data_IF_830523446180
#
_entry.id   IF_830523446180
#
_cell.length_a   1.000
_cell.length_b   1.000
_cell.length_c   1.000
_cell.angle_alpha   90.00
_cell.angle_beta   90.00
_cell.angle_gamma   90.00
#
_symmetry.space_group_name_H-M   'P 1'
#
loop_
_entity.id
_entity.type
_entity.pdbx_description
1 polymer ?
#
# COMPACT_ATOMS: atom_id res chain seq x y z
N UNK A 1 -29.21 7.22 26.35
CA UNK A 1 -28.18 7.58 24.86
C UNK A 1 -27.79 6.90 24.28
N UNK A 2 -27.91 5.52 24.07
CA UNK A 2 -28.43 5.02 23.04
C UNK A 2 -27.34 4.36 22.66
N UNK A 3 -27.19 2.71 23.21
CA UNK A 3 -26.31 2.39 22.45
C UNK A 3 -27.06 1.75 21.00
N UNK A 4 -26.06 2.36 19.87
CA UNK A 4 -26.17 1.62 18.69
C UNK A 4 -26.10 0.09 18.69
N UNK A 5 -27.44 -0.64 18.25
CA UNK A 5 -27.31 -1.70 18.20
C UNK A 5 -26.40 -2.28 16.67
N UNK A 6 -25.73 -3.80 17.43
CA UNK A 6 -24.86 -4.26 16.43
C UNK A 6 -25.68 -4.75 15.27
N UNK A 7 -26.92 -4.27 14.97
CA UNK A 7 -27.53 -4.73 13.71
C UNK A 7 -27.81 -4.00 12.80
N UNK A 8 -27.59 -2.41 13.21
CA UNK A 8 -27.55 -1.66 12.02
C UNK A 8 -26.50 -1.41 11.22
N UNK A 9 -25.34 -1.81 11.36
CA UNK A 9 -24.07 -1.88 11.15
C UNK A 9 -23.79 -2.80 9.35
N UNK A 10 -24.91 -3.84 8.96
CA UNK A 10 -25.69 -4.60 8.68
C UNK A 10 -25.94 -3.66 6.78
N UNK A 11 -26.16 -2.49 6.45
CA UNK A 11 -26.46 -1.46 5.83
C UNK A 11 -24.89 -1.77 4.76
N UNK A 12 -24.28 -2.05 3.99
CA UNK A 12 -24.35 -2.12 2.56
C UNK A 12 -23.43 -0.97 2.33
N UNK A 13 -21.68 -1.10 3.14
CA UNK A 13 -21.00 -0.06 2.64
C UNK A 13 -20.16 -1.13 1.89
N UNK A 14 -19.76 -2.56 2.19
CA UNK A 14 -19.28 -3.23 1.86
C UNK A 14 -18.85 -3.69 0.52
N UNK A 15 -19.75 -2.92 -0.74
CA UNK A 15 -19.05 -3.29 -1.97
C UNK A 15 -18.32 -2.62 -2.83
N UNK A 16 -18.47 -1.15 -2.26
CA UNK A 16 -17.20 -0.41 -2.87
C UNK A 16 -15.58 -0.53 -2.13
N UNK A 17 -15.63 -1.15 -0.85
CA UNK A 17 -14.60 -1.67 -0.28
C UNK A 17 -13.93 -2.80 -0.67
N UNK A 18 -14.79 -3.56 -1.13
CA UNK A 18 -14.31 -4.92 -1.95
C UNK A 18 -14.10 -4.90 -3.59
N UNK A 19 -14.74 -3.95 -3.86
CA UNK A 19 -14.18 -3.63 -5.65
C UNK A 19 -12.93 -2.55 -5.51
N UNK A 20 -12.60 -1.89 -4.97
CA UNK A 20 -11.31 -1.31 -4.62
C UNK A 20 -10.33 -1.85 -4.42
N UNK A 21 -10.94 -2.94 -3.18
CA UNK A 21 -9.76 -4.12 -3.35
C UNK A 21 -9.15 -4.87 -4.12
N UNK A 22 -10.01 -5.28 -4.95
CA UNK A 22 -10.08 -6.32 -5.95
C UNK A 22 -9.28 -5.68 -7.70
N UNK A 23 -9.64 -4.35 -7.02
CA UNK A 23 -9.17 -3.41 -8.51
C UNK A 23 -7.61 -2.56 -7.94
N UNK A 24 -7.59 -3.04 -7.00
CA UNK A 24 -6.83 -2.03 -6.21
C UNK A 24 -5.25 -1.76 -7.24
N UNK A 25 -5.07 -3.03 -8.08
CA UNK A 25 -3.42 -2.76 -8.92
C UNK A 25 -4.17 -1.95 -10.28
N UNK A 26 -5.42 -1.40 -10.36
CA UNK A 26 -5.71 -0.90 -11.66
C UNK A 26 -6.42 0.38 -11.49
N UNK A 27 -6.61 0.90 -10.04
CA UNK A 27 -6.58 2.32 -9.38
C UNK A 27 -6.09 2.97 -9.85
N UNK A 28 -4.70 2.93 -9.91
CA UNK A 28 -3.97 4.05 -9.86
C UNK A 28 -3.85 4.46 -11.41
N UNK A 29 -3.96 3.80 -12.86
CA UNK A 29 -4.06 4.17 -14.22
C UNK A 29 -4.65 5.60 -14.32
N UNK A 30 -6.11 6.13 -13.91
CA UNK A 30 -6.34 7.30 -14.22
C UNK A 30 -5.56 8.54 -13.90
N UNK A 31 -4.92 8.26 -12.47
CA UNK A 31 -3.55 9.18 -12.03
C UNK A 31 -2.23 8.96 -12.78
N UNK A 32 -1.90 7.77 -13.42
CA UNK A 32 -0.93 7.91 -14.04
C UNK A 32 -1.18 8.72 -15.36
N UNK A 33 -2.32 8.35 -16.14
CA UNK A 33 -3.07 9.07 -17.83
C UNK A 33 -2.85 10.23 -17.44
N UNK A 34 -3.52 11.27 -15.59
CA UNK A 34 -3.54 12.46 -15.56
C UNK A 34 -2.14 13.09 -15.60
N UNK A 35 -1.25 12.48 -14.73
CA UNK A 35 0.05 13.17 -14.60
C UNK A 35 1.20 13.04 -16.22
N UNK A 36 0.84 12.19 -16.86
CA UNK A 36 1.08 12.30 -18.16
C UNK A 36 0.70 13.73 -18.93
N UNK A 37 -0.53 13.85 -18.96
CA UNK A 37 -1.43 14.94 -19.47
C UNK A 37 -0.54 16.54 -18.63
N UNK A 38 -0.51 16.26 -17.45
CA UNK A 38 0.13 17.75 -16.67
C UNK A 38 1.19 18.24 -16.14
N UNK A 39 1.99 16.85 -16.54
CA UNK A 39 3.44 17.27 -16.42
C UNK A 39 4.14 18.34 -16.71
N UNK A 40 5.46 18.84 -15.60
CA UNK A 40 5.71 20.15 -15.94
C UNK A 40 7.40 19.94 -15.24
N UNK A 41 8.13 19.02 -15.76
CA UNK A 41 9.10 18.34 -14.64
C UNK A 41 10.21 19.24 -14.38
N UNK A 42 10.79 19.86 -13.28
CA UNK A 42 12.00 20.50 -13.18
C UNK A 42 12.98 19.72 -12.81
N UNK A 43 14.42 19.78 -12.96
CA UNK A 43 15.00 18.62 -12.38
C UNK A 43 14.90 18.16 -10.79
N UNK A 44 14.78 19.24 -9.89
CA UNK A 44 14.82 19.09 -8.57
C UNK A 44 13.28 18.34 -8.36
N UNK A 45 12.14 18.67 -9.47
CA UNK A 45 11.30 17.72 -9.12
C UNK A 45 11.36 16.33 -9.43
N UNK A 46 11.86 15.72 -10.64
CA UNK A 46 12.37 14.97 -10.75
C UNK A 46 13.27 14.06 -9.90
N UNK A 47 14.52 14.58 -9.94
CA UNK A 47 15.17 14.04 -8.36
C UNK A 47 14.51 13.57 -7.17
N UNK A 48 13.50 14.48 -6.87
CA UNK A 48 12.74 14.32 -5.42
C UNK A 48 11.74 13.02 -5.95
N UNK A 49 10.91 13.02 -6.81
CA UNK A 49 10.08 12.24 -7.52
C UNK A 49 10.37 10.69 -7.59
N UNK A 50 11.83 10.53 -8.42
CA UNK A 50 12.79 9.35 -8.51
C UNK A 50 13.19 8.58 -7.21
N UNK A 51 13.28 9.45 -6.32
CA UNK A 51 14.18 9.02 -4.61
C UNK A 51 13.09 8.28 -3.82
N UNK A 52 11.75 9.02 -4.00
CA UNK A 52 10.30 8.76 -3.23
C UNK A 52 9.96 7.62 -4.27
N UNK A 53 9.77 7.68 -5.43
CA UNK A 53 9.40 5.75 -6.03
C UNK A 53 10.45 4.58 -5.79
N UNK A 54 11.87 5.06 -5.61
CA UNK A 54 12.70 3.97 -5.64
C UNK A 54 12.83 3.12 -3.92
N UNK A 55 12.77 4.90 -2.96
CA UNK A 55 12.25 4.35 -1.83
C UNK A 55 10.99 3.52 -1.53
N UNK A 56 10.04 4.12 -2.28
CA UNK A 56 8.82 3.41 -1.76
C UNK A 56 8.61 1.28 -2.29
N UNK A 57 9.28 1.77 -3.57
CA UNK A 57 9.58 0.12 -4.19
C UNK A 57 10.63 -0.75 -3.43
N UNK A 58 11.51 -0.21 -2.99
CA UNK A 58 12.36 -0.49 -2.09
C UNK A 58 11.45 -1.39 -0.46
N UNK A 59 10.87 -0.40 -0.16
CA UNK A 59 10.51 -0.85 1.21
C UNK A 59 9.20 -1.50 0.99
N UNK A 60 8.37 -1.53 -0.20
CA UNK A 60 7.34 -2.51 -0.95
C UNK A 60 8.02 -3.86 -1.14
N UNK A 61 9.53 -4.21 -1.62
CA UNK A 61 9.99 -5.70 -2.16
C UNK A 61 10.50 -5.96 -0.65
N UNK A 62 10.80 -5.46 0.61
CA UNK A 62 11.08 -5.30 1.70
C UNK A 62 10.10 -6.10 2.54
N UNK A 63 8.83 -5.47 2.40
CA UNK A 63 7.43 -5.84 3.22
C UNK A 63 7.03 -6.85 2.72
N UNK A 64 6.44 -7.04 1.54
CA UNK A 64 6.20 -8.02 0.51
C UNK A 64 7.64 -9.43 0.72
N UNK A 65 8.77 -9.31 1.24
CA UNK A 65 9.49 -10.91 1.61
C UNK A 65 9.26 -11.19 2.99
N UNK A 66 7.48 -10.77 3.65
CA UNK A 66 7.46 -11.27 4.71
C UNK A 66 6.31 -12.03 4.93
N UNK A 67 5.63 -11.70 3.52
CA UNK A 67 4.17 -12.14 2.78
C UNK A 67 4.48 -13.66 1.66
N UNK A 68 5.65 -13.50 1.44
CA UNK A 68 5.81 -14.68 0.60
C UNK A 68 5.72 -16.08 0.98
N UNK A 69 5.13 -16.19 1.11
CA UNK A 69 4.46 -18.59 1.27
C UNK A 69 3.36 -17.88 1.39
N UNK A 70 2.63 -17.11 2.25
CA UNK A 70 1.31 -16.92 2.71
C UNK A 70 0.52 -16.22 1.40
N UNK A 71 -0.35 -17.29 0.83
CA UNK A 71 -0.91 -16.82 -0.49
C UNK A 71 -1.36 -15.51 -1.32
N UNK A 72 -0.80 -14.65 -2.31
CA UNK A 72 -1.12 -13.37 -2.09
C UNK A 72 -2.16 -13.57 -3.10
N UNK A 73 -2.99 -14.41 -3.57
CA UNK A 73 -4.07 -14.69 -4.40
C UNK A 73 -5.06 -14.24 -4.08
N UNK A 74 -5.56 -13.28 -3.89
CA UNK A 74 -7.12 -12.67 -4.25
C UNK A 74 -8.26 -13.35 -3.07
N UNK A 75 -8.41 -12.45 -2.62
CA UNK A 75 -9.68 -12.89 -1.10
C UNK A 75 -9.71 -14.63 -0.89
N UNK A 76 -9.62 -15.06 -1.50
CA UNK A 76 -9.96 -16.78 -1.61
C UNK A 76 -9.42 -17.95 -0.74
N UNK A 77 -7.60 -17.48 -0.85
CA UNK A 77 -7.18 -18.19 -0.11
C UNK A 77 -6.50 -17.35 1.12
N UNK A 78 -7.16 -17.13 2.05
CA UNK A 78 -7.04 -16.97 3.23
C UNK A 78 -6.20 -18.13 3.67
N UNK A 79 -5.37 -18.74 3.46
CA UNK A 79 -4.62 -20.12 4.06
C UNK A 79 -3.45 -19.09 4.62
N UNK A 80 -2.85 -19.13 5.51
CA UNK A 80 -1.58 -18.54 6.69
C UNK A 80 -1.86 -17.83 7.29
N UNK A 81 -1.06 -17.97 8.26
CA UNK A 81 -0.91 -17.39 9.52
C UNK A 81 -0.94 -15.65 8.98
N UNK A 82 -1.41 -15.19 10.57
CA UNK A 82 -1.03 -13.42 10.62
C UNK A 82 0.63 -13.25 10.84
N UNK A 83 0.57 -11.85 9.69
CA UNK A 83 1.92 -12.07 9.70
C UNK A 83 1.99 -10.64 10.72
N UNK A 84 3.00 -10.67 11.86
CA UNK A 84 2.99 -9.79 12.33
C UNK A 84 4.60 -9.21 13.29
N UNK A 85 5.41 -9.67 12.26
CA UNK A 85 7.22 -9.51 12.28
C UNK A 85 7.50 -8.45 11.20
N UNK A 86 8.72 -7.90 11.42
CA UNK A 86 9.08 -7.22 10.36
C UNK A 86 8.18 -5.96 10.24
N UNK A 87 8.52 -5.49 8.82
CA UNK A 87 7.40 -3.97 9.29
C UNK A 87 5.98 -4.01 9.63
N UNK A 88 5.60 -5.08 10.01
CA UNK A 88 4.36 -5.44 10.59
C UNK A 88 4.40 -5.22 11.72
N UNK A 89 5.67 -4.90 12.86
CA UNK A 89 5.31 -4.35 13.85
C UNK A 89 5.10 -2.72 14.00
N UNK A 90 5.60 -2.73 12.83
CA UNK A 90 5.41 -0.53 12.92
C UNK A 90 4.24 -0.29 12.54
N UNK A 91 3.36 -0.62 11.61
CA UNK A 91 2.22 -0.38 10.78
C UNK A 91 1.41 -1.76 10.57
N UNK A 92 0.50 -1.79 10.60
CA UNK A 92 -0.77 -3.31 10.00
C UNK A 92 -0.61 -3.13 8.62
N UNK A 93 -0.23 -2.09 8.04
CA UNK A 93 -0.62 -1.42 6.68
C UNK A 93 1.26 -1.26 6.15
N UNK A 94 2.19 -2.10 5.78
CA UNK A 94 3.05 -1.07 5.60
C UNK A 94 3.28 -1.71 4.41
N UNK A 95 2.93 -2.03 3.40
CA UNK A 95 2.30 -2.05 2.00
C UNK A 95 2.20 -1.07 1.15
N UNK A 96 1.23 -0.40 2.14
CA UNK A 96 0.56 0.48 1.55
C UNK A 96 1.56 1.73 2.27
N UNK A 97 1.77 1.66 2.38
CA UNK A 97 2.59 2.87 3.01
C UNK A 97 3.98 2.94 2.13
N UNK A 98 4.58 1.92 1.48
CA UNK A 98 5.14 1.84 0.39
C UNK A 98 4.81 2.14 -0.96
N UNK A 99 3.12 1.97 -1.38
CA UNK A 99 2.18 2.31 -2.23
C UNK A 99 1.88 3.72 -2.51
N UNK A 100 2.10 4.47 -0.67
CA UNK A 100 1.58 5.98 -0.67
C UNK A 100 3.08 6.45 -1.19
N UNK A 101 4.12 6.06 -1.00
CA UNK A 101 5.49 6.66 -1.68
C UNK A 101 5.63 6.82 -2.68
N UNK A 102 4.95 5.60 -3.89
CA UNK A 102 5.43 4.97 -5.24
C UNK A 102 4.33 6.27 -5.55
N UNK A 103 3.18 6.87 -5.19
CA UNK A 103 2.11 7.19 -5.65
C UNK A 103 2.28 8.48 -5.62
N UNK A 104 3.16 8.82 -4.28
CA UNK A 104 3.13 10.51 -4.12
C UNK A 104 4.84 10.84 -5.20
N UNK A 105 5.74 9.94 -5.00
CA UNK A 105 6.56 10.57 -5.63
C UNK A 105 6.31 10.14 -7.11
N UNK A 106 5.45 9.56 -8.12
CA UNK A 106 5.04 9.97 -8.97
C UNK A 106 4.50 11.47 -9.49
N UNK A 107 3.70 11.53 -7.99
CA UNK A 107 2.87 12.76 -8.18
C UNK A 107 3.74 14.22 -8.43
N UNK A 108 4.91 14.43 -7.17
CA UNK A 108 6.46 14.71 -6.98
C UNK A 108 7.20 14.78 -8.56
N UNK A 109 7.06 13.67 -9.14
CA UNK A 109 8.28 14.13 -10.60
C UNK A 109 7.29 14.98 -11.28
N UNK A 110 6.02 15.01 -11.56
CA UNK A 110 5.24 16.04 -12.33
C UNK A 110 5.38 17.47 -12.45
N UNK A 111 6.19 17.61 -10.80
CA UNK A 111 6.41 18.97 -10.77
C UNK A 111 4.98 20.24 -10.88
N UNK A 112 3.64 19.51 -10.73
CA UNK A 112 2.49 19.70 -10.48
C UNK A 112 2.36 20.13 -9.11
N UNK A 113 1.96 21.00 -8.27
CA UNK A 113 2.32 21.22 -6.54
C UNK A 113 0.56 20.53 -6.62
N UNK A 114 -0.39 21.03 -7.20
CA UNK A 114 -1.82 20.28 -7.32
C UNK A 114 -2.13 19.01 -7.14
N UNK A 115 -1.46 18.17 -8.32
CA UNK A 115 -1.93 17.26 -8.01
C UNK A 115 -1.29 16.41 -7.57
N UNK A 116 -0.08 16.47 -6.96
CA UNK A 116 0.34 16.07 -5.14
C UNK A 116 -0.83 15.95 -4.42
N UNK A 117 -1.72 17.15 -4.04
CA UNK A 117 -2.60 17.40 -3.00
C UNK A 117 -3.49 16.26 -3.44
N UNK A 118 -3.99 16.41 -5.07
CA UNK A 118 -5.20 15.47 -5.51
C UNK A 118 -4.55 14.06 -5.26
N UNK A 119 -3.69 13.55 -5.37
CA UNK A 119 -2.92 12.48 -5.07
C UNK A 119 -2.93 11.79 -3.99
N UNK A 120 -2.75 12.70 -3.24
CA UNK A 120 -2.55 12.09 -1.49
C UNK A 120 -4.73 12.07 -0.83
N UNK A 121 -5.48 12.99 -1.83
CA UNK A 121 -6.18 13.07 -1.22
C UNK A 121 -6.74 11.68 -1.86
N UNK A 122 -7.05 11.41 -2.86
CA UNK A 122 -7.25 10.06 -3.62
C UNK A 122 -6.87 8.99 -2.88
N UNK A 123 -5.47 8.76 -2.76
CA UNK A 123 -4.83 7.62 -2.14
C UNK A 123 -5.81 7.43 -0.85
N UNK A 124 -5.57 8.57 -0.29
CA UNK A 124 -6.27 8.05 1.70
C UNK A 124 -7.80 7.61 1.25
N UNK A 125 -8.42 8.47 0.46
CA UNK A 125 -9.86 7.75 0.35
C UNK A 125 -10.01 6.38 0.09
N UNK A 126 -9.45 6.19 -1.43
CA UNK A 126 -9.28 4.86 -1.23
C UNK A 126 -8.83 3.52 -0.85
N UNK A 127 -7.50 3.95 0.30
CA UNK A 127 -6.94 3.40 1.00
C UNK A 127 -8.05 3.08 2.47
N UNK A 128 -8.71 4.30 2.70
CA UNK A 128 -9.66 4.42 3.78
C UNK A 128 -10.68 2.63 3.59
N UNK A 129 -11.17 2.76 2.25
CA UNK A 129 -12.41 1.86 1.72
C UNK A 129 -11.54 0.77 2.13
N UNK A 130 -10.43 0.20 1.18
CA UNK A 130 -9.67 -0.94 1.31
C UNK A 130 -9.56 -1.81 2.27
N UNK A 131 -8.79 -0.61 3.70
CA UNK A 131 -8.46 -1.06 4.91
C UNK A 131 -9.46 -1.48 5.34
N UNK A 132 -10.44 -0.48 5.56
CA UNK A 132 -11.98 -0.80 6.41
C UNK A 132 -12.71 -2.56 6.18
N UNK A 133 -12.60 -2.63 4.56
CA UNK A 133 -12.50 -4.11 3.90
C UNK A 133 -11.55 -4.91 4.67
N UNK A 134 -10.54 -4.93 4.32
CA UNK A 134 -9.40 -5.71 4.85
C UNK A 134 -9.52 -6.62 6.34
N UNK A 135 -9.65 -5.23 6.90
CA UNK A 135 -9.51 -5.64 8.24
C UNK A 135 -11.00 -6.53 8.62
N UNK A 136 -12.10 -6.44 8.12
CA UNK A 136 -13.44 -6.89 8.09
C UNK A 136 -12.68 -8.45 7.74
N UNK A 137 -12.51 -8.95 6.90
CA UNK A 137 -11.67 -10.15 6.51
C UNK A 137 -11.16 -10.71 7.42
N UNK A 138 -10.13 -9.82 7.71
CA UNK A 138 -8.36 -9.99 8.89
C UNK A 138 -9.72 -10.49 10.24
N UNK A 139 -10.24 -9.38 10.96
CA UNK A 139 -11.18 -9.89 11.43
C UNK A 139 -11.98 -11.30 11.74
N UNK A 140 -12.93 -11.66 10.66
CA UNK A 140 -13.68 -12.76 10.45
C UNK A 140 -12.96 -13.96 10.56
N UNK A 141 -11.86 -13.94 10.20
CA UNK A 141 -10.76 -15.39 9.87
C UNK A 141 -9.71 -15.35 11.19
N UNK A 142 -9.19 -14.52 11.69
CA UNK A 142 -8.29 -14.76 12.73
C UNK A 142 -8.60 -14.26 14.38
N UNK A 143 -9.81 -13.60 14.61
CA UNK A 143 -10.52 -13.68 15.61
C UNK A 143 -9.74 -12.36 16.70
N UNK A 144 -9.88 -13.14 17.74
CA UNK A 144 -9.19 -12.28 18.59
C UNK A 144 -7.76 -12.28 18.21
N UNK A 145 -6.37 -12.78 18.02
CA UNK A 145 -5.35 -12.55 17.62
C UNK A 145 -5.08 -11.41 16.85
N UNK A 146 -6.21 -11.10 15.53
CA UNK A 146 -6.09 -10.04 14.97
C UNK A 146 -6.26 -8.49 16.36
N UNK A 147 -7.32 -8.82 16.90
CA UNK A 147 -7.98 -7.75 17.62
C UNK A 147 -6.58 -7.15 18.68
N UNK A 148 -5.95 -8.14 19.12
CA UNK A 148 -4.84 -7.92 19.62
C UNK A 148 -3.82 -7.07 19.39
N UNK A 149 -3.32 -7.42 18.15
CA UNK A 149 -2.65 -7.00 17.34
C UNK A 149 -3.07 -5.52 16.91
N UNK A 150 -3.90 -5.18 16.46
CA UNK A 150 -5.05 -4.19 16.10
C UNK A 150 -4.75 -2.87 17.37
N UNK A 151 -4.90 -3.31 18.53
CA UNK A 151 -4.57 -2.61 20.11
C UNK A 151 -2.94 -2.11 19.96
N UNK A 152 -2.10 -3.27 19.60
CA UNK A 152 -0.46 -2.84 19.86
C UNK A 152 -0.19 -2.00 18.49
N UNK A 153 -0.56 -2.55 17.54
CA UNK A 153 0.42 -1.37 16.32
C UNK A 153 -0.66 -1.18 15.78
N UNK A 154 -0.27 0.54 15.28
CA UNK A 154 -1.29 1.34 14.81
C UNK A 154 -1.44 1.39 13.07
N UNK A 155 -2.27 1.58 12.43
CA UNK A 155 -2.84 1.43 10.80
C UNK A 155 -1.66 1.81 9.74
N UNK A 156 -0.87 3.18 10.11
CA UNK A 156 -0.19 3.76 9.01
C UNK A 156 0.69 4.68 9.79
N UNK A 157 0.42 4.91 10.37
CA UNK A 157 1.76 5.80 11.28
C UNK A 157 2.39 4.65 12.60
N UNK A 158 3.46 4.76 12.80
CA UNK A 158 4.22 4.60 13.65
C UNK A 158 4.45 4.91 15.18
N UNK A 159 3.50 4.49 16.22
CA UNK A 159 3.60 4.94 17.20
C UNK A 159 5.22 5.21 18.37
N UNK A 160 6.17 4.38 18.03
CA UNK A 160 7.57 4.64 18.30
C UNK A 160 8.04 3.80 17.31
N UNK A 161 9.55 4.38 16.87
CA UNK A 161 10.37 3.83 16.13
C UNK A 161 10.95 2.63 17.01
N UNK A 162 10.81 1.73 16.59
CA UNK A 162 11.58 -0.04 17.23
C UNK A 162 12.89 0.30 17.20
N UNK A 163 13.97 -0.27 17.86
CA UNK A 163 15.26 -0.75 17.63
C UNK A 163 15.29 -1.47 16.65
N UNK A 164 15.88 -1.01 15.58
CA UNK A 164 16.27 -1.89 14.06
C UNK A 164 17.38 -3.65 14.79
N UNK A 165 17.35 -3.59 15.67
CA UNK A 165 18.31 -4.78 16.45
C UNK A 165 17.44 -5.76 17.01
N UNK A 166 16.40 -5.14 17.28
CA UNK A 166 14.61 -6.29 17.62
C UNK A 166 14.07 -6.42 16.62
N UNK A 167 14.45 -6.44 15.52
CA UNK A 167 14.00 -7.15 14.24
C UNK A 167 13.80 -8.35 13.79
N UNK A 168 13.50 -9.46 14.40
CA UNK A 168 13.56 -10.63 14.28
C UNK A 168 12.94 -10.98 12.47
N UNK A 169 14.17 -11.76 12.10
CA UNK A 169 13.80 -12.18 10.88
C UNK A 169 13.35 -13.25 10.72
N UNK A 170 12.13 -13.77 10.45
CA UNK A 170 11.89 -15.15 9.99
C UNK A 170 12.77 -15.79 8.91
N UNK A 171 13.00 -17.02 9.44
CA UNK A 171 14.11 -17.51 8.57
C UNK A 171 13.72 -18.04 7.16
N UNK A 172 11.99 -18.21 7.02
CA UNK A 172 11.32 -18.06 5.26
C UNK A 172 11.56 -16.63 5.17
N UNK A 173 11.42 -15.81 5.11
CA UNK A 173 11.87 -14.50 4.96
C UNK A 173 12.63 -14.46 3.56
N UNK A 174 12.35 -14.49 2.49
CA UNK A 174 13.26 -14.48 0.80
C UNK A 174 13.25 -13.01 -0.11
N UNK A 175 13.94 -12.68 0.06
CA UNK A 175 14.12 -11.48 -0.49
C UNK A 175 13.87 -11.42 -2.29
N UNK A 176 14.43 -12.88 -2.66
CA UNK A 176 14.69 -13.03 -4.11
C UNK A 176 12.87 -13.94 -3.91
N UNK A 177 12.50 -14.25 -3.51
CA UNK A 177 11.06 -14.43 -3.99
C UNK A 177 10.59 -13.20 -3.90
N UNK A 178 10.60 -12.10 -2.80
CA UNK A 178 9.75 -11.19 -3.16
C UNK A 178 9.61 -10.11 -4.55
N UNK A 179 11.31 -10.50 -4.93
CA UNK A 179 11.65 -9.37 -5.83
C UNK A 179 11.27 -9.93 -7.06
N UNK A 180 10.61 -11.35 -7.24
CA UNK A 180 10.04 -11.98 -8.53
C UNK A 180 8.56 -12.16 -8.21
N UNK A 181 7.83 -11.69 -7.26
CA UNK A 181 6.76 -12.05 -7.23
C UNK A 181 6.19 -9.91 -7.43
N UNK A 182 7.14 -9.49 -7.36
CA UNK A 182 7.12 -7.43 -7.65
C UNK A 182 7.17 -7.59 -9.26
N UNK A 183 7.76 -8.45 -10.09
CA UNK A 183 7.83 -8.22 -11.37
C UNK A 183 7.06 -6.83 -11.68
N UNK A 184 5.45 -7.34 -11.46
CA UNK A 184 4.75 -6.53 -11.81
C UNK A 184 4.76 -5.18 -11.94
N UNK A 185 5.28 -5.06 -10.60
CA UNK A 185 5.29 -3.49 -10.34
C UNK A 185 6.51 -2.87 -10.83
N UNK A 186 8.03 -3.59 -10.94
CA UNK A 186 8.89 -2.96 -11.30
C UNK A 186 8.24 -2.90 -13.11
N UNK A 187 8.04 -3.20 -13.52
CA UNK A 187 7.36 -3.47 -15.12
C UNK A 187 6.45 -1.95 -15.18
N UNK A 188 5.61 -1.74 -14.00
CA UNK A 188 4.65 -0.57 -14.44
C UNK A 188 5.49 0.37 -13.93
N UNK A 189 6.17 0.66 -12.87
CA UNK A 189 7.15 1.64 -12.85
C UNK A 189 8.29 1.86 -14.06
N UNK A 190 8.75 0.95 -14.47
CA UNK A 190 9.86 1.21 -15.68
C UNK A 190 8.57 1.87 -16.92
N UNK A 191 7.39 1.32 -17.29
CA UNK A 191 6.86 1.73 -18.45
C UNK A 191 6.02 3.41 -18.14
N UNK A 192 5.97 3.44 -16.54
CA UNK A 192 5.42 5.02 -16.59
C UNK A 192 6.58 5.57 -16.69
N UNK A 193 7.94 5.66 -16.06
CA UNK A 193 9.16 6.27 -16.21
C UNK A 193 9.55 6.53 -17.60
N UNK A 194 9.13 5.65 -18.50
CA UNK A 194 9.66 5.30 -20.22
C UNK A 194 8.49 6.45 -20.83
N UNK A 195 7.46 6.05 -20.08
CA UNK A 195 6.33 6.91 -21.08
C UNK A 195 6.38 8.63 -20.84
N UNK A 196 6.90 8.68 -19.51
CA UNK A 196 7.37 10.32 -19.07
C UNK A 196 8.31 10.83 -19.93
N UNK A 197 9.65 10.14 -20.15
CA UNK A 197 10.76 10.55 -20.81
C UNK A 197 10.37 10.84 -22.44
N UNK A 198 9.23 9.83 -22.99
CA UNK A 198 8.89 10.06 -24.28
C UNK A 198 8.27 11.37 -24.74
N UNK A 199 6.99 11.33 -23.55
CA UNK A 199 6.26 12.42 -23.93
C UNK A 199 6.76 13.68 -23.29
N UNK A 200 7.63 14.11 -22.37
CA UNK A 200 8.39 14.89 -22.09
C UNK A 200 9.01 15.64 -23.39
N UNK A 201 8.28 16.66 -23.77
CA UNK A 201 8.95 17.73 -24.87
C UNK A 201 9.91 18.78 -23.79
#
# INVERSE_FOLDING_TARGET
MGWLKMEDVRAQPINWGKKLFELRDYTPIPLIILALLVEKPVIASVTFGLILIFFGEALRVYCSSFITGISRTRSSSLGGRLVTEGPFTFVRNPIYVSNFFVTIGLAVYTGVVWFVFLSIFLFCLQYYFIVLYEESLLRAKFGEEYIEYCQKVPAFFPKKLPRLDALEVPPDVSLSKAIKNEKRTFMAIFSVLFALVLFSN
#
